data_IF_206068181460
#
_entry.id   IF_206068181460
#
_cell.length_a   1.000
_cell.length_b   1.000
_cell.length_c   1.000
_cell.angle_alpha   90.00
_cell.angle_beta   90.00
_cell.angle_gamma   90.00
#
_symmetry.space_group_name_H-M   'P 1'
#
loop_
_entity.id
_entity.type
_entity.pdbx_description
1 polymer ?
#
# COMPACT_ATOMS: atom_id res chain seq x y z
N UNK A 1 3.26 -49.32 -66.89
CA UNK A 1 3.74 -50.40 -67.67
C UNK A 1 5.31 -50.14 -66.63
N UNK A 2 5.21 -51.45 -65.75
CA UNK A 2 6.50 -52.35 -65.49
C UNK A 2 7.32 -51.20 -64.41
N UNK A 3 8.08 -51.35 -63.38
CA UNK A 3 7.63 -53.25 -62.50
C UNK A 3 9.10 -53.34 -61.74
N UNK A 4 9.63 -53.26 -60.36
CA UNK A 4 10.31 -54.04 -59.69
C UNK A 4 10.91 -53.33 -58.75
N UNK A 5 10.22 -53.96 -57.51
CA UNK A 5 10.41 -55.07 -56.49
C UNK A 5 11.81 -55.32 -56.23
N UNK A 6 12.49 -55.45 -55.11
CA UNK A 6 12.31 -56.18 -53.34
C UNK A 6 13.08 -55.73 -52.46
N UNK A 7 12.65 -55.01 -51.13
CA UNK A 7 12.92 -56.01 -49.79
C UNK A 7 14.47 -55.98 -49.19
N UNK A 8 14.07 -55.78 -47.91
CA UNK A 8 14.57 -56.77 -47.15
C UNK A 8 13.76 -55.99 -45.67
N UNK A 9 13.09 -56.80 -45.10
CA UNK A 9 12.32 -56.29 -43.75
C UNK A 9 12.72 -57.72 -43.12
N UNK A 10 13.32 -58.40 -41.96
CA UNK A 10 13.08 -58.98 -40.76
C UNK A 10 14.04 -58.96 -39.19
N UNK A 11 12.99 -58.75 -38.37
CA UNK A 11 12.64 -59.50 -37.48
C UNK A 11 13.70 -60.39 -36.78
N UNK A 12 13.19 -60.51 -34.85
CA UNK A 12 12.10 -60.15 -34.10
C UNK A 12 12.12 -60.33 -32.88
N UNK A 13 11.96 -59.10 -31.82
CA UNK A 13 10.60 -59.81 -31.73
C UNK A 13 10.18 -60.77 -30.35
N UNK A 14 10.10 -60.85 -28.78
CA UNK A 14 9.68 -61.07 -27.82
C UNK A 14 10.07 -61.41 -26.53
N UNK A 15 9.37 -60.99 -25.34
CA UNK A 15 8.21 -60.82 -24.98
C UNK A 15 7.44 -60.36 -23.81
N UNK A 16 6.24 -60.15 -23.76
CA UNK A 16 5.60 -59.16 -22.64
C UNK A 16 5.42 -60.06 -21.64
N UNK A 17 4.95 -59.32 -20.11
CA UNK A 17 3.65 -59.68 -19.60
C UNK A 17 4.45 -60.16 -18.05
N UNK A 18 3.53 -58.61 -16.81
CA UNK A 18 2.66 -58.93 -16.15
C UNK A 18 2.16 -57.62 -15.52
N UNK A 19 1.27 -57.60 -14.85
CA UNK A 19 -0.04 -56.59 -14.71
C UNK A 19 0.67 -56.01 -13.31
N UNK A 20 0.13 -54.81 -12.89
CA UNK A 20 -0.64 -54.41 -11.99
C UNK A 20 -0.32 -54.16 -10.68
N UNK A 21 0.18 -52.91 -9.94
CA UNK A 21 -0.32 -52.23 -8.72
C UNK A 21 0.76 -51.15 -8.25
N UNK A 22 -0.04 -50.31 -8.08
CA UNK A 22 0.35 -49.00 -6.61
C UNK A 22 1.28 -47.82 -7.25
N UNK A 23 0.19 -46.59 -7.69
CA UNK A 23 -0.08 -45.58 -7.30
C UNK A 23 0.28 -45.39 -5.67
N UNK A 24 0.89 -43.94 -5.44
CA UNK A 24 1.16 -43.35 -3.88
C UNK A 24 1.96 -43.98 -3.12
N UNK A 25 2.78 -43.33 -3.30
CA UNK A 25 3.81 -42.93 -1.90
C UNK A 25 5.17 -42.39 -2.27
N UNK A 26 5.35 -41.05 -2.36
CA UNK A 26 6.78 -40.42 -2.54
C UNK A 26 6.68 -39.29 -1.51
N UNK A 27 5.74 -38.58 -0.66
CA UNK A 27 5.83 -37.42 -0.41
C UNK A 27 5.22 -37.81 0.98
N UNK A 28 5.25 -39.01 1.63
CA UNK A 28 4.87 -38.96 3.18
C UNK A 28 6.78 -39.75 4.07
N UNK A 29 7.27 -39.80 2.76
CA UNK A 29 8.80 -40.20 3.29
C UNK A 29 9.70 -38.64 3.67
N UNK A 30 9.34 -37.09 3.29
CA UNK A 30 10.37 -36.20 3.24
C UNK A 30 9.76 -35.37 4.25
N UNK A 31 8.49 -35.63 5.18
CA UNK A 31 7.80 -34.87 5.89
C UNK A 31 7.94 -35.71 7.52
N UNK A 32 8.40 -37.06 7.50
CA UNK A 32 9.19 -37.48 8.49
C UNK A 32 10.47 -37.15 9.02
N UNK A 33 11.54 -37.14 7.74
CA UNK A 33 12.81 -36.29 8.36
C UNK A 33 13.06 -35.22 9.04
N UNK A 34 11.88 -33.82 8.91
CA UNK A 34 12.02 -32.71 9.24
C UNK A 34 11.64 -32.43 10.79
N UNK A 35 10.21 -33.69 11.01
CA UNK A 35 10.20 -33.54 12.45
C UNK A 35 11.23 -34.23 13.48
N UNK A 36 11.96 -35.27 12.79
CA UNK A 36 12.60 -35.22 14.26
C UNK A 36 13.97 -34.85 14.22
N UNK A 37 14.43 -33.20 13.60
CA UNK A 37 15.23 -32.78 13.79
C UNK A 37 14.80 -31.27 14.46
N UNK A 38 13.37 -31.07 14.94
CA UNK A 38 13.08 -29.72 15.49
C UNK A 38 12.83 -30.84 17.16
N UNK A 39 13.27 -32.01 17.40
CA UNK A 39 12.87 -32.02 18.84
C UNK A 39 14.19 -32.33 19.39
N UNK A 40 14.68 -31.72 19.07
CA UNK A 40 16.04 -31.81 19.55
C UNK A 40 17.19 -30.84 20.59
N UNK A 41 16.04 -29.18 20.71
CA UNK A 41 16.60 -27.88 21.06
C UNK A 41 15.64 -27.69 21.95
N UNK A 42 15.21 -28.36 23.24
CA UNK A 42 14.07 -27.87 24.74
C UNK A 42 14.70 -29.06 25.45
N UNK A 43 15.37 -29.22 25.63
CA UNK A 43 15.07 -30.27 27.36
C UNK A 43 16.38 -29.40 28.44
N UNK A 44 15.88 -28.43 28.66
CA UNK A 44 17.13 -28.45 30.26
C UNK A 44 16.35 -27.64 31.27
N UNK A 45 15.57 -28.45 31.94
CA UNK A 45 14.96 -27.82 33.45
C UNK A 45 13.36 -28.77 34.24
N UNK A 46 13.59 -29.23 34.66
CA UNK A 46 13.31 -30.41 35.94
C UNK A 46 11.99 -29.40 36.37
N UNK A 47 10.81 -29.74 37.09
CA UNK A 47 10.56 -31.24 37.51
C UNK A 47 9.15 -30.81 38.02
N UNK A 48 8.42 -32.19 38.09
CA UNK A 48 7.65 -32.36 38.80
C UNK A 48 6.19 -33.38 38.28
N UNK A 49 5.64 -34.07 38.79
CA UNK A 49 4.13 -33.83 39.49
C UNK A 49 3.29 -35.05 38.12
N UNK A 50 3.31 -36.30 38.66
CA UNK A 50 2.00 -37.15 38.41
C UNK A 50 0.87 -37.17 37.00
N UNK A 51 0.78 -38.71 37.06
CA UNK A 51 -0.55 -39.35 36.14
C UNK A 51 -1.71 -38.98 35.94
N UNK A 52 -2.25 -38.85 35.31
CA UNK A 52 -3.52 -39.97 35.17
C UNK A 52 -4.08 -40.30 33.39
N UNK A 53 -4.09 -41.49 33.28
CA UNK A 53 -5.03 -41.78 31.95
C UNK A 53 -6.26 -41.88 31.81
N UNK A 54 -6.54 -41.17 30.82
CA UNK A 54 -7.55 -41.47 30.15
C UNK A 54 -8.02 -42.06 28.54
N UNK A 55 -8.18 -42.89 28.16
CA UNK A 55 -8.24 -43.24 26.36
C UNK A 55 -9.65 -42.75 26.26
N UNK A 56 -9.89 -41.82 24.88
CA UNK A 56 -11.26 -41.39 24.05
C UNK A 56 -11.27 -41.40 23.16
N UNK A 57 -11.88 -42.34 22.09
CA UNK A 57 -11.78 -42.55 20.73
C UNK A 57 -12.70 -41.18 20.34
N UNK A 58 -12.22 -41.15 18.72
CA UNK A 58 -12.76 -40.31 17.69
C UNK A 58 -14.72 -39.95 17.54
N UNK A 59 -14.79 -38.86 17.41
CA UNK A 59 -16.28 -38.09 17.18
C UNK A 59 -16.07 -36.88 15.99
N UNK A 60 -15.89 -37.29 14.59
CA UNK A 60 -15.61 -35.49 13.87
C UNK A 60 -17.01 -35.41 13.62
N UNK A 61 -17.34 -34.21 14.46
CA UNK A 61 -18.47 -33.43 14.20
C UNK A 61 -18.14 -32.17 13.31
N UNK A 62 -19.13 -32.26 12.34
CA UNK A 62 -19.09 -30.89 11.36
C UNK A 62 -19.88 -30.14 11.74
N UNK A 63 -19.26 -29.00 12.82
CA UNK A 63 -19.75 -27.94 13.21
C UNK A 63 -18.65 -26.84 13.92
N UNK A 64 -18.05 -26.82 12.90
CA UNK A 64 -16.72 -25.25 13.03
C UNK A 64 -16.80 -24.04 12.65
N UNK A 65 -17.59 -23.62 11.70
CA UNK A 65 -17.88 -22.67 10.59
C UNK A 65 -19.17 -22.13 11.24
N UNK A 66 -19.95 -21.86 12.47
CA UNK A 66 -20.96 -20.92 12.12
C UNK A 66 -20.60 -20.41 14.04
N UNK A 67 -19.80 -20.67 14.83
CA UNK A 67 -18.91 -20.81 16.30
C UNK A 67 -18.36 -19.70 16.01
N UNK A 68 -17.23 -19.55 15.48
CA UNK A 68 -17.06 -17.95 15.21
C UNK A 68 -17.20 -16.68 14.68
N UNK A 69 -18.43 -17.08 13.36
CA UNK A 69 -19.31 -15.67 12.92
C UNK A 69 -19.84 -15.43 14.19
N UNK A 70 -20.56 -16.16 14.99
CA UNK A 70 -20.88 -15.48 16.07
C UNK A 70 -19.85 -15.03 16.88
N UNK A 71 -18.68 -15.53 17.52
CA UNK A 71 -18.35 -15.07 18.33
C UNK A 71 -17.75 -13.66 17.92
N UNK A 72 -17.15 -13.70 16.58
CA UNK A 72 -17.15 -12.35 15.88
C UNK A 72 -18.34 -11.17 16.28
N UNK A 73 -19.27 -11.60 16.05
CA UNK A 73 -20.49 -10.83 15.94
C UNK A 73 -20.78 -10.19 17.23
N UNK A 74 -20.99 -10.95 19.02
CA UNK A 74 -21.13 -10.62 19.56
C UNK A 74 -19.89 -9.70 20.27
N UNK A 75 -18.23 -9.75 19.62
CA UNK A 75 -17.45 -9.13 20.11
C UNK A 75 -17.60 -7.48 19.29
N UNK A 76 -17.75 -7.53 18.20
CA UNK A 76 -18.18 -5.90 17.69
C UNK A 76 -19.61 -5.54 17.90
N UNK A 77 -20.69 -6.16 18.80
CA UNK A 77 -21.66 -5.20 19.20
C UNK A 77 -21.02 -4.93 20.05
N UNK A 78 -20.31 -5.91 21.59
CA UNK A 78 -19.42 -5.34 22.85
C UNK A 78 -18.90 -4.03 22.61
N UNK A 79 -18.10 -3.75 21.44
CA UNK A 79 -17.22 -2.58 20.89
C UNK A 79 -18.62 -1.29 20.60
N UNK A 80 -19.13 -1.62 19.94
CA UNK A 80 -20.09 -0.33 19.63
C UNK A 80 -20.95 -0.04 20.65
N UNK A 81 -21.20 -0.68 21.85
CA UNK A 81 -21.84 -0.29 23.03
C UNK A 81 -20.89 0.04 24.20
N UNK A 82 -19.44 -0.09 23.87
CA UNK A 82 -18.67 0.46 24.51
C UNK A 82 -18.33 2.23 23.74
N UNK A 83 -18.36 2.60 22.59
CA UNK A 83 -18.51 3.71 21.95
C UNK A 83 -19.38 4.41 22.24
N UNK A 84 -20.80 3.97 22.05
CA UNK A 84 -21.90 4.91 22.15
C UNK A 84 -21.90 5.16 23.83
N UNK A 85 -21.48 4.25 25.04
CA UNK A 85 -21.05 4.78 26.56
C UNK A 85 -20.07 6.00 26.55
N UNK A 86 -19.22 5.68 25.67
CA UNK A 86 -18.19 7.27 25.99
C UNK A 86 -19.06 8.46 25.13
N UNK A 87 -19.64 8.29 24.08
CA UNK A 87 -19.91 9.59 23.62
C UNK A 87 -21.24 10.04 24.55
N UNK A 88 -21.83 9.36 25.24
CA UNK A 88 -22.82 9.75 26.20
C UNK A 88 -21.74 10.51 26.94
N UNK A 89 -21.04 10.16 27.89
CA UNK A 89 -19.88 10.80 28.91
C UNK A 89 -19.31 12.23 28.43
N UNK A 90 -18.99 11.98 27.06
CA UNK A 90 -18.30 13.36 26.45
C UNK A 90 -19.31 14.71 26.01
N UNK A 91 -20.42 14.59 25.98
CA UNK A 91 -21.63 15.42 25.49
C UNK A 91 -22.42 15.54 27.38
N UNK A 92 -21.60 15.15 28.31
CA UNK A 92 -22.71 15.29 30.10
C UNK A 92 -21.49 16.34 30.37
N UNK A 93 -20.34 16.34 30.35
CA UNK A 93 -19.17 17.00 30.54
C UNK A 93 -19.42 18.33 29.50
N UNK A 94 -19.47 18.25 28.39
CA UNK A 94 -19.55 19.61 27.88
C UNK A 94 -20.32 20.62 27.96
N UNK A 95 -21.77 20.39 28.33
CA UNK A 95 -23.06 21.08 29.45
C UNK A 95 -22.60 21.53 30.13
N UNK A 96 -21.76 20.87 31.49
CA UNK A 96 -21.76 21.60 32.72
C UNK A 96 -20.73 22.87 32.81
N UNK A 97 -19.79 23.06 31.83
CA UNK A 97 -18.74 23.96 31.92
C UNK A 97 -19.29 25.50 30.90
N UNK A 98 -20.58 25.62 30.43
CA UNK A 98 -21.19 26.26 29.58
C UNK A 98 -21.79 27.40 30.94
N UNK A 99 -21.84 27.38 31.73
CA UNK A 99 -22.40 28.35 32.33
C UNK A 99 -21.62 29.19 33.59
N UNK A 100 -20.35 28.88 33.33
CA UNK A 100 -19.77 30.18 34.61
C UNK A 100 -18.77 30.40 33.93
N UNK A 101 -19.07 31.58 32.96
CA UNK A 101 -18.13 33.00 32.66
C UNK A 101 -18.50 33.76 32.07
N UNK A 102 -19.50 34.74 32.54
CA UNK A 102 -19.73 35.75 32.09
C UNK A 102 -19.90 36.86 33.21
N UNK A 103 -18.37 37.78 33.41
CA UNK A 103 -18.50 38.67 34.27
C UNK A 103 -16.91 38.72 34.97
N UNK A 104 -15.97 39.44 34.37
CA UNK A 104 -15.05 40.91 34.99
C UNK A 104 -14.82 41.23 33.72
N UNK A 105 -14.57 42.71 33.83
CA UNK A 105 -14.19 43.54 33.03
C UNK A 105 -12.52 44.29 33.83
N UNK A 106 -11.83 44.00 32.86
CA UNK A 106 -9.98 44.33 33.24
C UNK A 106 -8.99 44.16 32.04
N UNK A 107 -8.48 44.90 31.25
CA UNK A 107 -7.24 45.44 30.74
C UNK A 107 -6.51 44.75 30.97
N UNK A 108 -5.64 44.52 30.08
CA UNK A 108 -4.50 43.71 29.92
C UNK A 108 -3.69 42.69 29.50
N UNK A 109 -2.92 42.27 28.21
CA UNK A 109 -1.91 42.05 27.87
C UNK A 109 -1.94 40.40 27.68
N UNK A 110 -2.31 39.79 26.73
CA UNK A 110 -1.17 38.74 26.11
C UNK A 110 -1.88 38.17 24.77
N UNK A 111 -1.58 38.83 23.83
CA UNK A 111 -1.54 37.96 22.35
C UNK A 111 -0.43 37.33 21.85
N UNK A 112 -0.78 36.08 22.72
CA UNK A 112 0.36 34.94 22.67
C UNK A 112 -0.43 33.83 21.15
N UNK A 113 -0.56 34.56 20.20
CA UNK A 113 -0.57 34.33 18.99
C UNK A 113 0.47 33.17 18.92
N UNK A 114 0.87 31.98 18.69
CA UNK A 114 2.20 31.86 18.63
C UNK A 114 1.88 31.34 16.73
N UNK A 115 2.60 32.16 16.06
CA UNK A 115 2.93 32.36 14.93
C UNK A 115 3.61 31.14 14.57
N UNK A 116 3.06 30.06 14.07
CA UNK A 116 3.71 29.12 13.55
C UNK A 116 3.96 29.40 12.29
N UNK A 117 5.74 29.42 11.70
CA UNK A 117 6.08 29.69 10.27
C UNK A 117 5.30 28.65 9.54
N UNK A 118 4.87 29.20 8.66
CA UNK A 118 4.53 28.42 7.04
C UNK A 118 5.71 28.37 6.46
N UNK A 119 6.25 26.92 6.43
CA UNK A 119 7.61 26.91 5.19
C UNK A 119 7.23 26.58 3.55
N UNK A 120 7.54 27.35 3.02
CA UNK A 120 7.40 27.15 1.30
C UNK A 120 8.41 25.91 0.57
N UNK A 121 7.64 25.14 -0.13
CA UNK A 121 8.28 24.10 -1.09
C UNK A 121 9.76 24.53 -1.38
N UNK A 122 10.98 24.02 -1.27
CA UNK A 122 12.19 24.12 -1.41
C UNK A 122 12.43 24.33 -2.90
N UNK A 123 12.82 25.44 -3.31
CA UNK A 123 13.60 25.82 -4.56
C UNK A 123 14.83 26.29 -4.02
N UNK A 124 15.23 25.43 -3.04
CA UNK A 124 17.11 25.36 -2.27
C UNK A 124 17.82 25.30 -3.54
N UNK A 125 18.89 25.90 -4.00
CA UNK A 125 20.37 25.33 -4.49
C UNK A 125 21.05 24.26 -3.29
N UNK A 126 20.96 24.46 -2.08
CA UNK A 126 21.89 23.41 -1.52
C UNK A 126 21.09 22.41 -0.38
N UNK A 127 20.03 21.63 -1.07
CA UNK A 127 19.69 19.88 -0.85
C UNK A 127 20.72 18.98 -0.24
N UNK A 128 20.32 18.03 0.70
CA UNK A 128 20.90 17.24 0.81
C UNK A 128 21.01 16.10 -0.52
N UNK A 129 21.75 15.18 -0.59
CA UNK A 129 21.25 13.95 -1.46
C UNK A 129 20.22 13.17 -1.90
N UNK A 130 19.83 12.93 -0.93
CA UNK A 130 18.74 12.24 -0.34
C UNK A 130 17.17 13.30 -0.44
N UNK A 131 17.23 14.61 -0.26
CA UNK A 131 15.93 15.49 -0.40
C UNK A 131 15.95 15.90 -1.84
N UNK A 132 16.97 15.94 -2.60
CA UNK A 132 17.42 16.26 -4.08
C UNK A 132 17.19 15.14 -4.34
N UNK A 133 17.36 13.74 -4.58
CA UNK A 133 16.24 13.03 -4.81
C UNK A 133 15.03 13.00 -5.04
N UNK A 134 14.52 13.50 -3.78
CA UNK A 134 12.92 13.34 -3.81
C UNK A 134 12.27 14.32 -4.63
N UNK A 135 13.20 15.74 -4.99
CA UNK A 135 12.43 16.47 -5.27
C UNK A 135 12.66 16.51 -6.96
N UNK A 136 13.75 15.88 -7.49
CA UNK A 136 14.22 15.24 -8.91
C UNK A 136 13.07 14.10 -9.22
N UNK A 137 12.42 13.35 -8.49
CA UNK A 137 11.24 12.87 -8.69
C UNK A 137 10.10 12.80 -8.41
N UNK A 138 9.64 14.76 -8.27
CA UNK A 138 8.80 15.14 -8.68
C UNK A 138 7.76 15.66 -7.04
N UNK A 139 9.23 15.15 -5.74
CA UNK A 139 7.72 15.07 -4.54
C UNK A 139 8.46 16.91 -4.10
N UNK A 140 7.22 17.35 -3.86
CA UNK A 140 7.85 18.50 -2.46
C UNK A 140 8.63 18.71 -1.59
N UNK A 141 9.46 19.20 -1.16
CA UNK A 141 10.13 19.58 0.22
C UNK A 141 10.01 20.63 0.93
N UNK A 142 10.10 20.49 2.27
CA UNK A 142 10.17 21.49 2.85
C UNK A 142 11.28 21.75 4.08
N UNK A 143 12.06 22.53 3.84
CA UNK A 143 12.85 22.50 5.54
C UNK A 143 12.84 24.03 6.25
N UNK A 144 12.45 23.41 7.26
CA UNK A 144 12.65 24.13 8.46
C UNK A 144 13.86 25.29 9.01
N UNK A 145 14.05 26.01 9.26
CA UNK A 145 15.26 26.78 10.28
C UNK A 145 15.47 25.54 11.42
N UNK A 146 14.49 24.86 11.92
CA UNK A 146 14.46 24.27 13.25
C UNK A 146 15.38 23.10 13.29
N UNK A 147 15.72 22.42 11.78
CA UNK A 147 16.50 21.10 11.59
C UNK A 147 15.15 20.60 10.90
N UNK A 148 14.20 20.50 10.57
CA UNK A 148 12.90 19.59 10.42
C UNK A 148 12.90 19.59 8.94
N UNK A 149 12.87 18.44 8.02
CA UNK A 149 12.45 18.32 6.61
C UNK A 149 11.47 17.49 6.45
N UNK A 150 10.60 18.17 5.54
CA UNK A 150 9.07 17.32 5.10
C UNK A 150 9.09 17.21 3.50
N UNK A 151 8.95 16.06 3.52
CA UNK A 151 8.75 16.01 2.00
C UNK A 151 7.12 15.46 1.87
N UNK A 152 6.51 15.88 1.04
CA UNK A 152 5.15 15.72 0.03
C UNK A 152 4.95 14.53 -0.66
N UNK A 153 4.03 13.00 -0.24
CA UNK A 153 4.52 12.42 -1.17
C UNK A 153 3.41 12.17 -2.41
N UNK A 154 2.79 13.00 -2.07
CA UNK A 154 0.96 13.09 -2.90
C UNK A 154 0.76 14.40 -3.66
N UNK A 155 1.34 14.96 -4.12
CA UNK A 155 1.61 15.93 -4.91
C UNK A 155 0.21 16.41 -6.12
N UNK A 156 -0.37 15.29 -6.57
CA UNK A 156 -1.26 15.56 -7.33
C UNK A 156 -2.37 15.74 -6.60
N UNK A 157 -2.97 16.60 -6.70
CA UNK A 157 -3.77 17.19 -6.00
C UNK A 157 -4.97 17.94 -6.77
N UNK A 158 -5.89 18.15 -6.42
CA UNK A 158 -7.33 18.85 -6.48
C UNK A 158 -8.33 18.96 -5.50
N UNK A 159 -9.26 19.75 -5.91
CA UNK A 159 -10.32 19.90 -5.09
C UNK A 159 -10.98 18.70 -4.90
N UNK A 160 -11.24 18.30 -3.39
CA UNK A 160 -12.07 17.05 -2.91
C UNK A 160 -10.78 16.06 -1.99
N UNK A 161 -11.47 15.03 -1.64
CA UNK A 161 -11.12 14.13 -0.80
C UNK A 161 -9.70 13.90 -1.12
N UNK A 162 -8.30 13.59 -0.92
CA UNK A 162 -7.25 13.50 -0.96
C UNK A 162 -5.98 12.67 0.00
N UNK A 163 -5.71 11.49 -0.59
CA UNK A 163 -4.75 10.35 0.41
C UNK A 163 -3.22 12.07 0.74
N UNK A 164 -2.96 12.54 1.86
CA UNK A 164 -1.76 13.10 2.23
C UNK A 164 -0.33 12.23 2.81
N UNK A 165 0.41 12.12 2.03
CA UNK A 165 1.46 11.28 2.66
C UNK A 165 3.05 11.89 2.84
N UNK A 166 3.45 12.30 3.88
CA UNK A 166 4.38 13.01 4.15
C UNK A 166 5.50 12.07 5.23
N UNK A 167 6.62 11.96 4.59
CA UNK A 167 8.08 11.64 5.11
C UNK A 167 8.53 12.94 5.93
N UNK A 168 8.55 12.65 7.32
CA UNK A 168 9.07 13.81 8.24
C UNK A 168 10.44 13.59 8.72
N UNK A 169 11.52 14.31 8.76
CA UNK A 169 12.61 14.47 9.67
C UNK A 169 13.04 15.23 10.33
N UNK A 170 13.27 15.13 11.46
CA UNK A 170 13.79 15.74 12.53
C UNK A 170 15.12 15.69 13.00
N UNK A 171 15.30 16.31 14.01
CA UNK A 171 17.14 16.18 14.13
C UNK A 171 17.81 15.14 14.82
N UNK A 172 16.96 14.23 14.92
CA UNK A 172 17.16 13.23 15.70
C UNK A 172 16.98 11.83 14.35
N UNK A 173 16.58 11.98 13.40
CA UNK A 173 15.85 11.55 12.49
C UNK A 173 14.75 11.10 12.01
N UNK A 174 13.89 10.29 11.57
CA UNK A 174 13.01 9.72 10.82
C UNK A 174 11.78 9.91 12.27
N UNK A 175 10.77 10.86 11.94
CA UNK A 175 9.53 11.11 13.35
C UNK A 175 8.83 9.92 12.92
N UNK A 176 8.37 8.79 13.66
CA UNK A 176 8.08 7.81 13.59
C UNK A 176 6.90 7.69 14.59
N UNK A 177 6.44 8.85 14.98
CA UNK A 177 5.18 9.18 16.11
C UNK A 177 4.21 8.65 15.59
N UNK A 178 3.75 7.51 16.00
CA UNK A 178 1.96 6.43 15.71
C UNK A 178 0.96 7.01 14.81
N UNK A 179 0.84 8.34 15.85
CA UNK A 179 -0.38 9.36 15.61
C UNK A 179 -0.04 10.81 15.65
N UNK A 180 0.12 11.74 14.74
CA UNK A 180 -0.08 12.65 14.59
C UNK A 180 -0.95 13.97 14.13
N UNK A 181 -1.43 14.67 14.81
CA UNK A 181 -2.47 16.18 14.36
C UNK A 181 -1.75 16.46 13.53
N UNK A 182 -2.63 17.10 12.54
CA UNK A 182 -2.56 17.80 11.22
C UNK A 182 -3.61 18.70 11.42
N UNK A 183 -3.47 20.05 11.60
CA UNK A 183 -4.35 21.21 11.25
C UNK A 183 -4.28 21.63 10.13
N UNK A 184 -5.21 21.29 9.28
CA UNK A 184 -5.49 22.21 7.79
C UNK A 184 -6.20 23.39 7.31
N UNK A 185 -5.76 24.46 7.46
CA UNK A 185 -6.61 25.68 7.24
C UNK A 185 -6.38 26.50 5.57
N UNK A 186 -6.95 26.89 5.36
CA UNK A 186 -7.15 27.89 3.65
C UNK A 186 -6.12 28.69 3.89
N UNK A 187 -5.31 29.02 3.11
CA UNK A 187 -4.78 30.33 3.14
C UNK A 187 -5.01 31.61 2.67
N UNK A 188 -4.79 31.44 0.97
CA UNK A 188 -5.72 32.41 0.34
C UNK A 188 -7.83 31.96 -0.24
N UNK A 189 -8.16 30.30 0.16
CA UNK A 189 -8.88 29.90 -0.34
C UNK A 189 -10.18 30.02 0.71
N UNK A 190 -11.34 29.84 0.20
CA UNK A 190 -12.64 29.65 1.36
C UNK A 190 -12.15 28.28 1.71
N UNK A 191 -12.79 28.76 2.83
CA UNK A 191 -12.80 26.84 3.55
C UNK A 191 -12.91 26.94 5.00
N UNK A 192 -13.06 25.86 6.03
CA UNK A 192 -13.03 25.79 7.06
C UNK A 192 -12.12 25.11 7.62
N UNK A 193 -11.28 25.34 8.48
CA UNK A 193 -10.34 24.45 9.52
C UNK A 193 -11.02 23.43 9.75
N UNK A 194 -9.93 22.30 9.49
CA UNK A 194 -10.01 20.86 9.63
C UNK A 194 -8.94 19.90 10.64
N UNK A 195 -9.23 19.39 11.32
CA UNK A 195 -8.26 18.27 11.90
C UNK A 195 -8.29 16.78 11.17
N UNK A 196 -7.30 16.29 10.98
CA UNK A 196 -6.87 15.07 10.50
C UNK A 196 -6.31 14.56 11.49
N UNK A 197 -5.75 13.64 11.63
CA UNK A 197 -4.64 12.36 11.99
C UNK A 197 -3.83 12.03 11.03
N UNK A 198 -2.82 12.30 10.84
CA UNK A 198 -2.01 11.52 10.37
C UNK A 198 -1.38 10.09 11.38
N UNK A 199 -1.08 8.95 10.56
CA UNK A 199 -1.07 7.62 11.00
C UNK A 199 0.23 7.74 10.23
N UNK A 200 1.16 6.93 11.16
CA UNK A 200 2.88 6.51 10.74
C UNK A 200 2.74 4.48 10.21
N UNK A 201 2.63 4.71 8.89
CA UNK A 201 2.92 3.72 8.15
C UNK A 201 4.41 3.10 7.94
N UNK A 202 4.81 1.93 8.42
CA UNK A 202 6.03 1.43 8.48
C UNK A 202 6.43 0.56 7.16
N UNK A 203 7.40 0.89 6.44
CA UNK A 203 7.84 0.29 5.59
C UNK A 203 8.39 -1.33 5.78
N UNK A 204 7.65 -2.46 5.00
CA UNK A 204 8.76 -3.81 5.26
C UNK A 204 9.91 -3.79 5.61
N UNK A 205 10.90 -3.00 4.69
CA UNK A 205 12.31 -2.98 5.43
C UNK A 205 12.66 -2.29 6.85
N UNK A 206 11.25 -1.51 7.99
CA UNK A 206 11.47 -1.30 8.96
C UNK A 206 12.66 -0.22 9.10
N UNK A 207 12.96 0.36 8.22
CA UNK A 207 13.57 1.82 8.69
C UNK A 207 13.36 3.16 7.68
N UNK A 208 12.46 2.73 6.72
CA UNK A 208 11.66 3.47 6.14
C UNK A 208 10.08 3.86 6.61
N UNK A 209 9.19 4.89 6.33
CA UNK A 209 7.78 5.18 7.12
C UNK A 209 7.77 6.33 6.33
N UNK A 210 6.15 6.32 6.55
CA UNK A 210 5.55 8.10 6.30
C UNK A 210 4.57 8.26 7.03
N UNK A 211 4.00 9.67 7.28
CA UNK A 211 2.10 9.75 7.82
C UNK A 211 1.22 9.69 6.90
N UNK A 212 0.07 8.61 7.19
CA UNK A 212 -0.74 9.11 5.92
C UNK A 212 -1.95 9.86 6.75
N UNK A 213 -2.53 10.82 6.03
CA UNK A 213 -3.86 10.91 6.38
C UNK A 213 -4.64 11.38 5.36
N UNK A 214 -6.18 11.82 5.13
CA UNK A 214 -7.00 11.96 4.41
C UNK A 214 -7.50 13.32 4.51
N UNK A 215 -7.61 14.05 3.56
CA UNK A 215 -7.80 15.69 3.71
C UNK A 215 -8.88 16.46 2.46
N UNK A 216 -10.26 16.77 3.09
CA UNK A 216 -11.11 17.12 1.74
C UNK A 216 -10.46 18.65 1.38
N UNK A 217 -10.36 19.24 0.18
CA UNK A 217 -9.58 20.67 -0.01
C UNK A 217 -11.18 20.62 -0.83
N UNK A 218 -11.93 21.93 0.08
CA UNK A 218 -12.89 22.37 -0.33
C UNK A 218 -12.92 23.17 -1.81
N UNK A 219 -12.02 23.79 -1.94
CA UNK A 219 -11.29 24.82 -3.60
C UNK A 219 -10.00 24.79 -3.80
N UNK A 220 -10.00 25.01 -5.21
CA UNK A 220 -8.61 25.61 -5.79
C UNK A 220 -8.05 26.85 -4.75
N UNK A 221 -6.83 26.27 -5.06
CA UNK A 221 -5.97 28.02 -4.13
C UNK A 221 -4.87 27.33 -2.82
N UNK A 222 -4.21 27.88 -1.95
CA UNK A 222 -3.22 27.86 -0.92
C UNK A 222 -3.93 27.21 0.41
N UNK A 223 -3.54 26.30 0.58
CA UNK A 223 -3.70 25.38 1.81
C UNK A 223 -2.75 25.46 2.50
N UNK A 224 -2.42 25.44 4.04
CA UNK A 224 -1.84 24.91 4.95
C UNK A 224 -2.13 24.24 5.67
N UNK A 225 -1.04 23.28 6.13
CA UNK A 225 -0.86 21.91 6.94
C UNK A 225 -0.07 22.67 8.21
N UNK A 226 -0.48 22.18 9.41
CA UNK A 226 0.19 22.64 10.75
C UNK A 226 -0.05 21.22 11.16
N UNK A 227 1.45 20.96 11.36
CA UNK A 227 1.97 19.42 11.72
C UNK A 227 2.11 19.48 12.92
N UNK A 228 1.38 18.77 13.90
CA UNK A 228 1.84 18.68 15.43
C UNK A 228 2.91 17.53 15.97
N UNK A 229 4.34 17.92 15.77
CA UNK A 229 4.96 16.83 16.00
C UNK A 229 5.55 16.53 17.40
N UNK A 230 4.86 15.41 18.16
CA UNK A 230 4.94 15.18 19.91
C UNK A 230 6.61 15.61 20.17
N UNK A 231 6.85 16.30 21.37
CA UNK A 231 8.72 16.28 22.02
C UNK A 231 8.77 16.22 23.30
N UNK A 232 9.49 16.74 23.83
CA UNK A 232 9.81 16.09 25.55
C UNK A 232 9.12 17.53 25.87
N UNK A 233 9.01 18.68 25.56
CA UNK A 233 8.43 19.60 25.63
C UNK A 233 6.81 19.60 25.39
N UNK A 234 6.25 19.24 24.48
CA UNK A 234 4.92 19.42 24.28
C UNK A 234 4.74 18.83 22.94
N UNK A 235 4.70 19.85 22.08
CA UNK A 235 4.22 20.07 20.18
C UNK A 235 5.65 20.60 19.76
N UNK A 236 6.23 20.39 18.56
CA UNK A 236 6.75 20.77 17.82
C UNK A 236 5.67 21.33 16.36
N UNK A 237 5.38 22.62 16.53
CA UNK A 237 4.67 22.70 15.17
C UNK A 237 5.25 23.50 14.13
N UNK A 238 4.83 22.83 12.91
CA UNK A 238 5.71 23.06 11.65
C UNK A 238 4.10 23.37 10.80
N UNK A 239 4.26 24.78 10.06
CA UNK A 239 3.40 24.91 9.49
C UNK A 239 4.00 24.35 7.59
N UNK A 240 3.52 23.70 6.76
CA UNK A 240 4.06 23.60 5.97
C UNK A 240 2.98 24.39 4.51
N UNK A 241 3.07 25.21 3.50
CA UNK A 241 1.89 25.45 2.50
C UNK A 241 1.79 24.56 1.40
N UNK A 242 0.87 24.16 0.77
CA UNK A 242 0.57 23.52 -0.88
C UNK A 242 -0.25 23.41 -1.34
N UNK A 243 -0.41 23.90 -3.02
CA UNK A 243 -1.01 24.87 -3.95
C UNK A 243 -1.80 23.07 -4.53
N UNK A 244 -3.30 23.74 -4.53
CA UNK A 244 -4.45 22.84 -4.48
C UNK A 244 -4.50 23.54 -6.13
N UNK A 245 -4.69 23.06 -7.53
CA UNK A 245 -4.55 23.53 -8.67
C UNK A 245 -6.18 22.78 -8.99
N UNK A 246 -6.71 23.17 -10.16
CA UNK A 246 -8.32 22.90 -10.32
C UNK A 246 -8.49 21.59 -10.86
N UNK A 247 -7.65 20.83 -11.18
CA UNK A 247 -7.50 19.52 -11.30
C UNK A 247 -6.01 18.90 -11.07
N UNK A 248 -6.46 17.02 -11.36
CA UNK A 248 -5.39 16.17 -11.34
C UNK A 248 -4.64 16.02 -12.39
N UNK A 249 -3.27 15.81 -12.94
CA UNK A 249 -2.51 14.85 -13.67
C UNK A 249 -2.98 13.75 -13.97
N UNK A 250 -2.98 12.98 -13.39
CA UNK A 250 -3.14 11.44 -13.15
C UNK A 250 -4.95 11.20 -12.79
N UNK A 251 -5.67 10.46 -13.73
CA UNK A 251 -6.80 10.16 -13.37
C UNK A 251 -7.57 10.23 -12.03
N UNK A 252 -8.66 10.43 -11.74
CA UNK A 252 -8.93 10.86 -10.58
C UNK A 252 -10.65 9.97 -10.36
N UNK A 253 -10.73 9.92 -8.94
CA UNK A 253 -11.63 8.93 -8.72
C UNK A 253 -13.13 9.30 -9.48
N UNK A 254 -13.82 8.43 -9.69
CA UNK A 254 -15.09 8.77 -10.92
C UNK A 254 -14.47 8.87 -12.49
N UNK A 255 -13.25 9.01 -12.92
CA UNK A 255 -12.73 8.82 -14.36
C UNK A 255 -12.57 7.76 -14.85
N UNK A 256 -12.65 7.39 -16.03
CA UNK A 256 -12.49 6.06 -16.87
C UNK A 256 -10.94 5.99 -17.02
N UNK A 257 -10.35 4.46 -16.27
CA UNK A 257 -8.70 4.25 -16.29
C UNK A 257 -8.91 4.38 -18.09
N UNK A 258 -7.72 5.30 -17.90
CA UNK A 258 -6.82 4.50 -19.74
C UNK A 258 -6.42 3.62 -20.08
N UNK A 259 -7.38 3.47 -21.46
CA UNK A 259 -7.19 1.79 -21.62
C UNK A 259 -5.85 1.84 -22.56
N UNK A 260 -4.28 1.36 -21.30
CA UNK A 260 -3.29 1.55 -22.25
C UNK A 260 -2.82 0.35 -23.19
N UNK A 261 -2.19 0.33 -23.55
CA UNK A 261 -1.47 -1.17 -24.39
C UNK A 261 0.29 -1.66 -24.23
N UNK A 262 -0.14 -2.37 -22.78
CA UNK A 262 1.09 -2.74 -21.72
C UNK A 262 1.76 -4.61 -22.49
N UNK A 263 2.79 -4.21 -22.35
CA UNK A 263 3.63 -5.98 -22.84
C UNK A 263 2.90 -6.81 -21.68
N UNK A 264 3.11 -8.34 -22.51
CA UNK A 264 2.47 -9.15 -21.17
C UNK A 264 3.45 -10.42 -21.63
N UNK A 265 3.19 -11.51 -20.82
CA UNK A 265 4.33 -12.43 -20.97
C UNK A 265 4.72 -13.31 -22.65
N UNK A 266 3.27 -12.98 -23.22
CA UNK A 266 3.30 -13.62 -24.80
C UNK A 266 4.41 -12.78 -25.72
N UNK A 267 4.57 -10.72 -25.45
CA UNK A 267 4.61 -10.40 -26.14
C UNK A 267 6.54 -10.36 -26.38
N UNK A 268 7.32 -11.11 -25.12
CA UNK A 268 8.51 -10.87 -24.82
C UNK A 268 8.84 -12.40 -25.03
N UNK A 269 10.42 -12.53 -24.85
CA UNK A 269 11.32 -13.36 -24.73
C UNK A 269 11.52 -13.85 -22.85
N UNK A 270 11.62 -12.94 -22.21
CA UNK A 270 12.13 -13.20 -21.31
C UNK A 270 11.22 -12.48 -19.98
N UNK A 271 10.99 -12.30 -18.43
CA UNK A 271 10.54 -11.77 -17.94
C UNK A 271 10.75 -10.43 -17.24
N UNK A 272 12.08 -10.31 -17.85
CA UNK A 272 13.09 -9.04 -17.11
C UNK A 272 13.26 -7.97 -17.97
N UNK A 273 11.88 -8.06 -19.53
CA UNK A 273 12.08 -7.64 -20.61
C UNK A 273 10.42 -6.63 -19.96
N UNK A 274 9.77 -7.17 -19.11
CA UNK A 274 8.77 -6.31 -18.30
C UNK A 274 8.86 -5.57 -16.86
N UNK A 275 9.94 -5.83 -16.26
CA UNK A 275 9.95 -5.50 -15.16
C UNK A 275 11.50 -5.41 -14.76
N UNK A 276 12.14 -4.00 -14.03
CA UNK A 276 12.88 -4.30 -13.64
C UNK A 276 13.21 -5.11 -12.06
N UNK A 277 12.00 -5.59 -11.47
CA UNK A 277 12.53 -6.28 -10.39
C UNK A 277 13.60 -7.34 -10.32
N UNK A 278 13.87 -7.76 -9.07
CA UNK A 278 14.80 -9.12 -9.23
C UNK A 278 13.96 -10.51 -9.43
N UNK A 279 12.93 -10.56 -8.86
CA UNK A 279 12.16 -11.88 -9.02
C UNK A 279 10.78 -11.60 -9.15
N UNK A 280 9.88 -10.87 -10.75
CA UNK A 280 9.13 -10.51 -11.11
C UNK A 280 7.87 -11.84 -10.96
N UNK A 281 6.92 -10.86 -10.11
CA UNK A 281 5.60 -12.31 -10.50
C UNK A 281 5.27 -12.73 -11.66
N UNK A 282 5.20 -13.56 -12.23
CA UNK A 282 4.64 -13.90 -13.89
C UNK A 282 3.14 -13.62 -13.88
N UNK A 283 2.43 -13.95 -12.86
CA UNK A 283 1.05 -13.66 -12.62
C UNK A 283 0.33 -11.93 -12.53
N UNK A 284 1.64 -11.18 -12.89
CA UNK A 284 1.10 -9.58 -12.62
C UNK A 284 1.34 -9.01 -14.34
N UNK A 285 1.62 -10.45 -15.13
CA UNK A 285 2.00 -9.81 -16.64
C UNK A 285 1.17 -10.85 -17.50
N UNK A 286 -0.32 -11.79 -17.03
CA UNK A 286 -1.03 -12.39 -18.22
C UNK A 286 -1.71 -11.26 -18.81
N UNK A 287 -2.37 -10.14 -18.35
CA UNK A 287 -2.81 -9.78 -19.20
C UNK A 287 -2.79 -8.49 -19.18
N UNK A 288 -2.98 -7.53 -20.53
CA UNK A 288 -2.54 -6.18 -21.07
C UNK A 288 -3.64 -5.16 -20.11
N UNK A 289 -2.99 -3.95 -19.74
CA UNK A 289 -4.25 -3.17 -19.11
C UNK A 289 -5.48 -2.54 -19.88
N UNK A 290 -5.47 -2.69 -21.16
CA UNK A 290 -6.31 -2.51 -22.09
C UNK A 290 -7.32 -3.46 -21.78
N UNK A 291 -7.05 -4.61 -21.97
CA UNK A 291 -7.59 -5.98 -21.81
C UNK A 291 -8.36 -6.01 -20.36
N UNK A 292 -7.41 -5.73 -19.28
CA UNK A 292 -8.01 -5.79 -18.05
C UNK A 292 -8.82 -4.89 -17.48
N UNK A 293 -9.03 -3.42 -17.96
CA UNK A 293 -9.95 -2.45 -18.42
C UNK A 293 -10.85 -2.79 -18.50
N UNK A 294 -11.27 -2.99 -19.90
CA UNK A 294 -12.37 -3.86 -20.67
C UNK A 294 -12.93 -5.54 -20.45
N UNK A 295 -12.11 -6.23 -19.03
CA UNK A 295 -12.66 -7.32 -19.09
C UNK A 295 -14.26 -7.79 -18.32
N UNK A 296 -14.63 -6.52 -17.97
CA UNK A 296 -15.78 -6.88 -16.86
C UNK A 296 -15.44 -7.29 -15.70
N UNK A 297 -14.20 -6.50 -15.15
CA UNK A 297 -13.65 -7.44 -13.30
C UNK A 297 -13.02 -6.01 -13.15
N UNK A 298 -13.45 -5.66 -11.48
CA UNK A 298 -11.83 -5.25 -10.90
C UNK A 298 -10.69 -5.31 -11.06
N UNK A 299 -9.56 -4.11 -11.54
CA UNK A 299 -8.50 -4.14 -11.95
C UNK A 299 -7.43 -3.70 -10.37
N UNK A 300 -6.65 -3.98 -10.12
CA UNK A 300 -5.44 -3.34 -9.74
C UNK A 300 -4.38 -3.32 -10.24
N UNK A 301 -3.76 -2.26 -10.75
CA UNK A 301 -2.83 -1.40 -11.73
C UNK A 301 -1.54 -1.17 -10.31
N UNK A 302 -0.16 -1.37 -10.82
CA UNK A 302 0.79 -0.84 -9.96
C UNK A 302 1.77 -0.14 -11.39
N UNK A 303 2.16 0.86 -11.21
CA UNK A 303 3.10 1.58 -11.79
C UNK A 303 4.16 1.83 -10.67
N UNK A 304 5.52 1.19 -10.85
CA UNK A 304 6.65 1.11 -9.79
C UNK A 304 7.95 0.55 -11.01
N UNK A 305 9.26 0.96 -10.54
CA UNK A 305 10.32 0.26 -10.85
C UNK A 305 11.05 -0.33 -9.67
N UNK A 306 10.03 -1.71 -9.65
CA UNK A 306 11.47 -2.33 -8.46
C UNK A 306 12.47 -2.12 -8.39
N UNK A 307 13.26 -2.56 -9.30
CA UNK A 307 14.88 -2.54 -9.08
C UNK A 307 15.56 -0.93 -9.18
N UNK A 308 14.73 0.10 -9.00
CA UNK A 308 15.29 1.56 -8.72
C UNK A 308 15.12 2.03 -7.50
N UNK A 309 14.35 1.24 -6.84
CA UNK A 309 12.99 1.96 -5.44
C UNK A 309 14.37 2.31 -4.53
N UNK A 310 14.65 3.70 -4.63
CA UNK A 310 16.12 4.21 -3.85
C UNK A 310 15.43 5.17 -3.03
N UNK A 311 14.25 6.15 -3.48
CA UNK A 311 13.56 7.07 -2.37
C UNK A 311 12.63 6.49 -1.11
N UNK A 312 12.40 8.07 -0.49
CA UNK A 312 11.54 7.70 0.55
C UNK A 312 10.14 7.15 0.84
N UNK A 313 9.52 7.13 -0.47
CA UNK A 313 7.97 7.06 -1.06
C UNK A 313 8.18 5.45 -1.49
N UNK A 314 8.95 5.34 -2.56
CA UNK A 314 9.29 3.93 -2.88
C UNK A 314 8.73 3.01 -2.40
N UNK A 315 8.10 1.89 -1.85
CA UNK A 315 8.45 0.66 -1.62
C UNK A 315 8.18 -0.45 -2.39
N UNK A 316 7.72 -1.44 -1.46
CA UNK A 316 7.97 -3.00 -2.66
C UNK A 316 6.31 -2.83 -3.05
N UNK A 317 5.89 -1.74 -3.95
CA UNK A 317 4.45 -1.90 -4.57
C UNK A 317 3.87 -2.95 -5.44
N UNK A 318 5.01 -3.54 -6.14
CA UNK A 318 5.11 -4.97 -6.83
C UNK A 318 4.31 -6.10 -6.13
N UNK A 319 5.46 -6.36 -4.82
CA UNK A 319 5.31 -7.85 -3.72
C UNK A 319 4.01 -6.99 -3.44
N UNK A 320 3.48 -5.96 -2.69
CA UNK A 320 1.67 -6.10 -2.25
C UNK A 320 1.26 -6.16 -3.32
N UNK A 321 1.17 -5.97 -4.88
CA UNK A 321 0.15 -6.36 -5.46
C UNK A 321 -0.05 -8.08 -5.64
N UNK A 322 0.81 -8.51 -5.78
CA UNK A 322 1.77 -10.02 -5.90
C UNK A 322 1.07 -11.09 -4.26
N UNK A 323 0.78 -9.65 -3.12
CA UNK A 323 0.08 -10.24 -2.47
C UNK A 323 -1.51 -10.09 -2.08
N UNK A 324 -2.03 -8.97 -3.01
CA UNK A 324 -3.21 -9.08 -2.84
C UNK A 324 -3.66 -9.93 -4.24
N UNK A 325 -3.08 -10.16 -5.47
CA UNK A 325 -3.26 -11.57 -5.68
C UNK A 325 -3.33 -12.57 -5.55
N UNK A 326 -2.53 -13.14 -4.66
CA UNK A 326 -2.81 -13.89 -3.56
C UNK A 326 -3.60 -14.39 -2.72
N UNK A 327 -4.95 -12.78 -1.88
CA UNK A 327 -5.42 -13.49 -1.35
C UNK A 327 -6.98 -12.89 -1.70
N UNK A 328 -7.30 -12.41 -2.80
CA UNK A 328 -8.04 -12.05 -4.32
C UNK A 328 -8.31 -13.31 -5.20
N UNK A 329 -7.49 -13.16 -5.54
CA UNK A 329 -7.22 -14.45 -6.54
C UNK A 329 -8.00 -14.55 -8.03
N UNK A 330 -8.92 -15.22 -8.73
CA UNK A 330 -9.28 -14.76 -9.97
C UNK A 330 -10.28 -13.64 -9.44
N UNK A 331 -10.56 -13.02 -8.70
CA UNK A 331 -11.66 -12.23 -8.29
C UNK A 331 -11.88 -10.64 -8.79
N UNK A 332 -10.27 -10.44 -9.27
CA UNK A 332 -10.31 -9.57 -10.13
C UNK A 332 -8.77 -9.70 -11.21
N UNK A 333 -8.32 -8.64 -11.50
CA UNK A 333 -7.17 -8.55 -12.85
C UNK A 333 -6.07 -7.79 -12.08
N UNK A 334 -4.66 -7.80 -11.92
CA UNK A 334 -3.57 -7.42 -11.52
C UNK A 334 -2.92 -7.79 -12.68
N UNK A 335 -2.46 -5.59 -12.71
CA UNK A 335 -1.09 -5.63 -13.87
C UNK A 335 -0.38 -5.09 -13.13
N UNK A 336 1.01 -5.25 -13.20
CA UNK A 336 2.46 -4.46 -12.83
C UNK A 336 2.78 -3.88 -14.75
N UNK A 337 3.05 -2.35 -14.13
CA UNK A 337 4.12 -1.33 -15.58
C UNK A 337 4.91 -0.95 -14.91
N UNK A 338 6.00 -1.58 -15.88
CA UNK A 338 7.23 -0.77 -15.22
C UNK A 338 7.70 0.57 -15.63
N UNK A 339 8.05 1.74 -14.98
CA UNK A 339 8.22 2.50 -15.72
C UNK A 339 8.95 3.23 -16.61
N UNK A 340 9.62 1.78 -17.26
CA UNK A 340 10.47 1.71 -18.34
C UNK A 340 10.18 0.89 -19.59
N UNK A 341 10.57 1.41 -20.69
CA UNK A 341 10.04 0.14 -22.19
C UNK A 341 11.58 -0.43 -22.32
N UNK A 342 12.69 -0.50 -21.27
CA UNK A 342 13.69 -1.26 -21.55
C UNK A 342 14.44 -1.82 -20.30
N UNK A 343 13.40 -2.38 -19.59
CA UNK A 343 13.61 -2.64 -17.78
C UNK A 343 15.22 -3.98 -17.99
N UNK A 344 15.15 -4.74 -18.81
CA UNK A 344 16.52 -5.13 -18.98
C UNK A 344 17.73 -4.83 -19.15
N UNK A 345 17.23 -3.88 -20.26
CA UNK A 345 18.25 -3.27 -20.46
C UNK A 345 19.59 -2.08 -19.36
N UNK A 346 18.07 -1.36 -18.71
CA UNK A 346 18.50 -0.35 -17.58
C UNK A 346 19.24 -1.10 -16.40
N UNK A 347 18.93 -2.41 -16.21
CA UNK A 347 19.63 -2.80 -14.90
C UNK A 347 20.65 -3.26 -15.34
N UNK A 348 21.34 -3.26 -16.82
CA UNK A 348 22.40 -3.53 -17.06
C UNK A 348 23.13 -2.37 -17.09
N UNK A 349 22.62 -1.16 -17.01
CA UNK A 349 23.28 0.71 -16.77
C UNK A 349 23.05 1.34 -18.33
N UNK A 350 22.43 0.83 -19.03
CA UNK A 350 21.51 1.38 -20.01
C UNK A 350 21.04 2.38 -19.62
N UNK A 351 20.58 3.49 -20.79
CA UNK A 351 20.05 4.73 -20.45
C UNK A 351 18.43 4.29 -20.24
N UNK A 352 17.74 4.87 -19.50
CA UNK A 352 16.05 4.57 -19.04
C UNK A 352 15.57 5.19 -20.32
N UNK A 353 14.76 4.64 -20.67
CA UNK A 353 13.50 4.57 -21.95
C UNK A 353 11.96 4.70 -20.51
N UNK A 354 11.37 5.89 -20.44
CA UNK A 354 10.32 5.82 -19.77
C UNK A 354 8.99 5.02 -21.14
N UNK A 355 8.21 4.33 -20.54
CA UNK A 355 7.05 3.83 -20.64
C UNK A 355 6.13 5.05 -21.24
N UNK A 356 5.65 5.02 -22.55
CA UNK A 356 4.58 6.08 -22.76
C UNK A 356 3.31 5.79 -22.24
N UNK A 357 3.36 5.23 -21.44
CA UNK A 357 2.10 4.95 -20.43
C UNK A 357 2.10 5.93 -19.41
N UNK A 358 3.00 5.97 -19.02
CA UNK A 358 3.10 7.27 -17.77
C UNK A 358 2.60 8.76 -18.33
N UNK A 359 2.84 8.95 -19.50
CA UNK A 359 2.18 9.96 -20.49
C UNK A 359 0.75 9.50 -20.09
N UNK A 360 -0.02 8.62 -20.71
CA UNK A 360 -1.43 8.26 -21.17
C UNK A 360 -1.75 8.90 -20.26
N UNK A 361 -1.16 8.10 -18.75
CA UNK A 361 -1.99 8.15 -17.13
C UNK A 361 -1.54 9.53 -16.88
N UNK A 362 -0.81 10.45 -16.87
CA UNK A 362 -0.49 11.70 -16.70
C UNK A 362 0.27 11.61 -15.18
N UNK A 363 1.31 10.47 -15.08
CA UNK A 363 2.17 10.26 -13.94
C UNK A 363 2.81 10.76 -13.89
N UNK A 364 3.85 11.69 -13.11
CA UNK A 364 4.60 12.43 -12.67
C UNK A 364 5.85 12.13 -11.95
N UNK A 365 5.05 11.08 -10.82
CA UNK A 365 6.08 10.59 -10.01
C UNK A 365 6.16 9.09 -9.95
N UNK A 366 7.23 8.62 -9.15
CA UNK A 366 7.56 7.04 -10.30
C UNK A 366 7.09 5.71 -8.89
N UNK A 367 5.65 6.36 -8.36
CA UNK A 367 5.22 5.27 -7.46
C UNK A 367 3.64 5.22 -7.71
N UNK A 368 2.81 4.47 -7.87
CA UNK A 368 1.32 4.45 -7.92
C UNK A 368 0.60 3.14 -8.09
N UNK A 369 -0.76 3.32 -7.46
CA UNK A 369 -1.78 1.86 -7.73
C UNK A 369 -2.87 2.66 -7.83
N UNK A 370 -3.50 2.19 -8.89
CA UNK A 370 -5.33 2.22 -8.77
C UNK A 370 -5.74 1.17 -8.61
N UNK A 371 -7.14 1.35 -7.93
CA UNK A 371 -8.12 0.19 -8.01
C UNK A 371 -9.47 1.03 -9.22
N UNK A 372 -9.52 -0.72 -10.32
CA UNK A 372 -10.76 0.21 -11.00
C UNK A 372 -11.95 -0.85 -11.25
N UNK A 373 -12.95 -0.40 -11.08
CA UNK A 373 -13.86 -1.35 -10.89
C UNK A 373 -14.52 -2.20 -12.40
N UNK A 374 -15.44 -2.75 -12.45
CA UNK A 374 -15.51 -3.56 -13.55
C UNK A 374 -16.21 -2.79 -14.41
N UNK A 375 -16.99 -1.90 -14.38
CA UNK A 375 -17.03 -0.85 -15.83
C UNK A 375 -15.57 -0.05 -16.48
N UNK A 376 -14.70 0.00 -15.41
CA UNK A 376 -13.15 0.20 -16.07
C UNK A 376 -13.34 1.84 -15.39
N UNK A 377 -14.38 1.55 -14.02
CA UNK A 377 -13.89 3.83 -13.38
C UNK A 377 -13.06 3.27 -12.45
N UNK A 378 -12.41 4.37 -12.19
CA UNK A 378 -11.32 4.88 -10.91
C UNK A 378 -11.94 4.69 -9.84
N UNK A 379 -11.87 3.98 -9.08
CA UNK A 379 -12.63 3.60 -7.56
C UNK A 379 -11.67 4.42 -6.41
N UNK A 380 -9.91 4.54 -6.54
CA UNK A 380 -9.10 4.57 -5.52
C UNK A 380 -7.79 4.67 -6.51
N UNK A 381 -7.47 5.67 -5.52
CA UNK A 381 -5.95 5.99 -6.31
C UNK A 381 -4.74 6.47 -5.27
N UNK A 382 -3.84 5.37 -5.50
CA UNK A 382 -2.61 5.78 -4.44
C UNK A 382 -1.52 6.26 -5.24
N UNK A 383 -1.22 7.92 -5.16
CA UNK A 383 0.47 8.68 -4.89
C UNK A 383 1.74 7.88 -4.08
N UNK A 384 2.45 7.72 -4.56
CA UNK A 384 3.74 6.57 -3.59
C UNK A 384 3.28 5.01 -2.95
N UNK A 385 4.12 4.82 -2.07
CA UNK A 385 3.49 3.56 -1.58
C UNK A 385 2.23 3.43 -1.00
N UNK A 386 2.08 2.66 -1.40
CA UNK A 386 0.14 1.64 -0.87
C UNK A 386 0.75 0.78 0.30
N UNK A 387 0.44 0.65 1.26
CA UNK A 387 0.01 -0.46 2.26
C UNK A 387 -0.45 -1.16 1.75
N UNK A 388 -0.57 -2.88 2.04
CA UNK A 388 -1.14 -3.83 1.83
C UNK A 388 -2.48 -3.78 2.06
N UNK A 389 -3.07 -3.36 3.41
CA UNK A 389 -4.04 -2.65 4.23
C UNK A 389 -5.31 -1.99 3.33
N UNK A 390 -4.61 -0.95 3.05
CA UNK A 390 -5.18 0.21 1.75
C UNK A 390 -6.01 -0.25 0.95
N UNK A 391 -4.75 -0.96 -0.11
CA UNK A 391 -5.19 -1.36 -1.20
C UNK A 391 -5.92 -2.93 -1.37
N UNK A 392 -6.04 -3.77 -0.19
CA UNK A 392 -7.07 -4.50 0.43
C UNK A 392 -8.45 -4.29 0.34
N UNK A 393 -8.44 -2.88 1.34
CA UNK A 393 -10.13 -1.75 1.76
C UNK A 393 -10.41 -1.73 0.15
N UNK A 394 -9.53 -0.96 -0.37
CA UNK A 394 -9.72 -0.29 -2.20
C UNK A 394 -10.50 -1.15 -2.86
N UNK A 395 -9.78 -2.48 -2.80
CA UNK A 395 -10.36 -3.71 -3.58
C UNK A 395 -11.52 -4.69 -3.35
N UNK A 396 -11.83 -4.44 -1.70
CA UNK A 396 -12.70 -5.10 -1.29
C UNK A 396 -13.91 -4.48 -1.21
N UNK A 397 -13.89 -2.80 -1.19
CA UNK A 397 -15.12 -2.51 -1.56
C UNK A 397 -15.66 -2.22 -2.99
N UNK A 398 -14.68 -2.17 -3.91
CA UNK A 398 -15.70 -2.94 -5.15
C UNK A 398 -16.01 -3.95 -5.31
N UNK A 399 -15.90 -5.03 -5.11
CA UNK A 399 -16.26 -6.38 -5.22
C UNK A 399 -17.20 -6.90 -3.89
N UNK A 400 -17.73 -5.44 -3.50
CA UNK A 400 -18.93 -5.90 -2.28
C UNK A 400 -20.05 -5.34 -3.13
N UNK A 401 -19.91 -4.32 -3.87
CA UNK A 401 -20.89 -3.67 -4.82
C UNK A 401 -21.12 -2.15 -4.29
#
# INVERSE_FOLDING_TARGET
MTGWRSAALASALAAALLLSACATSSDDEQQQQVQQQQSQTTADATSDGSATTARSRSETTTSGRIGTVRAAQDEQQAQEQAVADSDTQAQTQSDEESTQQQQDDGMGGMESGMSVGIIEAADYDDLSPRLQLLRDWGYPVYVSADGYTIALGTPDLSPGVHRISLVIEGPTGLVETPAMRVTVLPDDAPGDIQEAIARFSRFPDGVRGFHVTYVDFATVGRWNLILHIPSEDGFDDLGIAIDIPDDTSAPSVGDAAPASDSRTLIDVANIEDLSTGDEPDPGLYLISLADAVEAGKPLVVVFASPGFCTNAFCGPQAEVLSEVRGIFGDAANYVHVDLYENPAEVKLGAEPIETPILEEWGLHTGEWTFVVDADGIVTARFEAFAPLDEVQAALASVLEG
#
